data_IF_016703040076
#
_entry.id   IF_016703040076
#
_cell.length_a   1.000
_cell.length_b   1.000
_cell.length_c   1.000
_cell.angle_alpha   90.00
_cell.angle_beta   90.00
_cell.angle_gamma   90.00
#
_symmetry.space_group_name_H-M   'P 1'
#
loop_
_entity.id
_entity.type
_entity.pdbx_description
1 polymer ?
#
# COMPACT_ATOMS: atom_id res chain seq x y z
N UNK A 1 -25.82 -9.99 26.98
CA UNK A 1 -25.20 -9.25 25.33
C UNK A 1 -24.78 -8.15 25.79
N UNK A 2 -23.62 -7.85 25.21
CA UNK A 2 -23.12 -6.29 25.38
C UNK A 2 -22.52 -5.72 24.30
N UNK A 3 -23.31 -5.30 22.96
CA UNK A 3 -22.51 -5.13 21.95
C UNK A 3 -21.93 -3.72 22.29
N UNK A 4 -20.53 -3.49 22.39
CA UNK A 4 -19.71 -3.04 22.61
C UNK A 4 -19.42 -2.63 20.94
N UNK A 5 -20.72 -1.67 20.19
CA UNK A 5 -20.16 -0.48 18.66
C UNK A 5 -18.54 -0.43 19.17
N UNK A 6 -17.56 -0.74 18.28
CA UNK A 6 -16.60 0.20 18.41
C UNK A 6 -16.79 1.00 17.17
N UNK A 7 -17.08 1.93 16.77
CA UNK A 7 -16.87 2.90 16.19
C UNK A 7 -15.54 3.33 15.51
N UNK A 8 -15.77 2.34 14.75
CA UNK A 8 -14.55 2.47 13.42
C UNK A 8 -14.88 3.64 12.88
N UNK A 9 -14.22 4.62 13.04
CA UNK A 9 -14.36 6.22 12.39
C UNK A 9 -13.53 6.14 11.39
N UNK A 10 -14.33 5.93 9.68
CA UNK A 10 -13.50 5.67 8.77
C UNK A 10 -13.07 7.27 8.76
N UNK A 11 -11.80 6.98 9.04
CA UNK A 11 -10.54 7.89 9.30
C UNK A 11 -10.14 7.82 7.14
N UNK A 12 -10.82 8.26 7.10
CA UNK A 12 -10.47 9.02 5.34
C UNK A 12 -9.08 9.38 5.64
N UNK A 13 -7.93 8.68 6.35
CA UNK A 13 -6.86 9.71 6.00
C UNK A 13 -6.56 9.72 4.67
N UNK A 14 -7.10 11.33 4.16
CA UNK A 14 -6.29 12.31 3.28
C UNK A 14 -4.90 12.47 3.41
N UNK A 15 -4.21 11.20 3.21
CA UNK A 15 -2.83 11.27 2.88
C UNK A 15 -2.11 11.79 1.69
N UNK A 16 -2.11 13.69 2.00
CA UNK A 16 -1.54 14.10 0.87
C UNK A 16 -1.11 13.81 -0.49
N UNK A 17 -1.41 13.46 -1.23
CA UNK A 17 -0.83 12.94 -2.62
C UNK A 17 0.52 14.15 -2.85
N UNK A 18 1.55 12.91 -3.15
CA UNK A 18 2.79 14.20 -3.93
C UNK A 18 2.73 14.43 -4.88
N UNK A 19 3.01 15.44 -5.12
CA UNK A 19 3.84 15.74 -6.42
C UNK A 19 5.00 15.11 -6.39
N UNK A 20 5.71 14.71 -7.60
CA UNK A 20 6.96 14.11 -7.95
C UNK A 20 8.13 14.90 -7.16
N UNK A 21 7.97 16.45 -7.12
CA UNK A 21 8.80 17.45 -6.64
C UNK A 21 9.19 17.54 -5.38
N UNK A 22 8.23 16.92 -5.00
CA UNK A 22 8.00 16.77 -2.99
C UNK A 22 8.69 15.52 -2.34
N UNK A 23 9.05 14.44 -3.43
CA UNK A 23 9.93 13.26 -2.86
C UNK A 23 11.22 13.37 -3.08
N UNK A 24 12.08 12.94 -2.24
CA UNK A 24 13.55 12.72 -2.49
C UNK A 24 14.32 12.15 -3.36
N UNK A 25 14.94 12.80 -4.37
CA UNK A 25 15.55 12.06 -5.42
C UNK A 25 15.97 10.74 -5.75
N UNK A 26 16.45 11.04 -4.45
CA UNK A 26 17.34 9.30 -4.17
C UNK A 26 16.11 8.41 -4.16
N UNK A 27 14.66 8.65 -3.47
CA UNK A 27 13.52 7.50 -3.52
C UNK A 27 13.31 7.13 -4.83
N UNK A 28 13.08 8.21 -5.80
CA UNK A 28 12.86 8.46 -7.17
C UNK A 28 13.03 7.74 -7.75
N UNK A 29 14.97 7.69 -7.85
CA UNK A 29 15.72 7.06 -8.69
C UNK A 29 15.76 5.65 -8.25
N UNK A 30 15.83 4.91 -6.99
CA UNK A 30 15.88 3.60 -6.43
C UNK A 30 14.75 3.79 -6.68
N UNK A 31 12.99 4.08 -7.30
CA UNK A 31 12.01 3.67 -7.57
C UNK A 31 11.98 3.28 -9.12
N UNK A 32 12.41 4.13 -9.88
CA UNK A 32 12.59 4.16 -11.08
C UNK A 32 13.55 2.92 -11.97
N UNK A 33 14.52 3.09 -10.89
CA UNK A 33 15.46 1.83 -11.29
C UNK A 33 15.27 0.49 -11.42
N UNK A 34 14.25 0.18 -10.65
CA UNK A 34 13.61 -1.04 -10.64
C UNK A 34 12.40 -1.64 -11.23
N UNK A 35 11.86 0.37 -11.64
CA UNK A 35 10.41 -0.20 -12.87
C UNK A 35 10.45 1.09 -13.62
N UNK A 36 11.21 0.90 -14.59
CA UNK A 36 11.81 1.86 -15.49
C UNK A 36 10.38 2.21 -16.40
N UNK A 37 9.38 1.10 -16.50
CA UNK A 37 8.28 1.45 -17.39
C UNK A 37 7.37 2.02 -16.90
N UNK A 38 7.21 2.10 -15.10
CA UNK A 38 6.09 3.01 -14.75
C UNK A 38 6.21 4.06 -14.59
N UNK A 39 5.21 4.82 -15.30
CA UNK A 39 4.72 6.24 -15.48
C UNK A 39 3.25 6.83 -14.50
N UNK A 40 2.86 5.45 -14.09
CA UNK A 40 1.25 6.34 -13.63
C UNK A 40 1.91 5.55 -11.80
N UNK A 41 2.54 6.66 -11.02
CA UNK A 41 3.09 6.07 -9.86
C UNK A 41 1.77 7.42 -9.28
N UNK A 42 1.65 6.86 -8.07
CA UNK A 42 0.60 7.51 -6.85
C UNK A 42 2.07 7.68 -6.03
N UNK A 43 2.30 8.92 -5.29
CA UNK A 43 3.23 8.79 -4.21
C UNK A 43 2.31 9.78 -2.94
N UNK A 44 2.57 9.23 -1.81
CA UNK A 44 2.25 10.00 -0.39
C UNK A 44 3.43 9.76 0.68
N UNK A 45 3.47 10.35 1.28
CA UNK A 45 4.05 10.67 2.63
C UNK A 45 3.74 10.29 3.73
N UNK A 46 4.36 9.80 4.94
CA UNK A 46 3.64 9.18 6.08
C UNK A 46 4.96 9.69 7.33
N UNK A 47 5.37 10.52 8.24
CA UNK A 47 6.68 9.91 8.84
C UNK A 47 7.90 9.77 8.39
N UNK A 48 8.25 11.10 6.78
CA UNK A 48 9.43 10.55 6.16
C UNK A 48 9.60 9.04 5.47
N UNK A 49 8.43 8.38 5.29
CA UNK A 49 8.36 6.96 4.30
C UNK A 49 7.62 7.75 3.37
N UNK A 50 8.01 7.74 1.81
CA UNK A 50 7.23 7.64 0.57
C UNK A 50 7.06 6.58 0.15
N UNK A 51 5.68 6.23 -0.29
CA UNK A 51 5.06 5.40 -0.66
C UNK A 51 4.23 5.26 -1.93
N UNK A 52 4.92 4.62 -3.08
CA UNK A 52 4.78 4.57 -3.83
C UNK A 52 3.66 3.53 -4.35
N UNK A 53 2.50 4.29 -4.85
CA UNK A 53 1.43 3.26 -5.40
C UNK A 53 1.12 3.19 -6.70
N UNK A 54 1.43 1.92 -7.57
CA UNK A 54 1.14 2.05 -8.94
C UNK A 54 0.82 -0.03 -9.33
N UNK A 55 0.02 0.32 -10.81
CA UNK A 55 -0.59 -0.78 -11.02
C UNK A 55 0.62 -1.85 -12.24
N UNK A 56 0.35 -2.83 -11.69
CA UNK A 56 1.22 -4.35 -12.29
C UNK A 56 0.44 -5.24 -12.75
N UNK A 57 0.12 -4.65 -14.10
CA UNK A 57 -1.25 -6.37 -14.53
C UNK A 57 -2.25 -6.37 -13.97
N UNK A 58 -3.03 -5.06 -13.80
CA UNK A 58 -4.04 -5.21 -13.19
C UNK A 58 -4.07 -4.93 -11.53
N UNK A 59 -2.99 -5.77 -10.90
CA UNK A 59 -2.59 -5.37 -9.63
C UNK A 59 -1.85 -4.44 -8.89
N UNK A 60 -2.66 -3.60 -7.65
CA UNK A 60 -2.18 -2.54 -6.79
C UNK A 60 -1.13 -2.93 -6.05
N UNK A 61 0.11 -2.34 -6.58
CA UNK A 61 1.06 -2.58 -5.50
C UNK A 61 1.29 -1.25 -4.96
N UNK A 62 2.43 -1.63 -3.82
CA UNK A 62 3.14 -0.84 -3.05
C UNK A 62 4.49 -0.80 -2.96
N UNK A 63 5.20 0.21 -2.44
CA UNK A 63 6.23 0.02 -2.17
C UNK A 63 7.32 1.43 -1.36
N UNK A 64 7.40 1.01 -0.15
CA UNK A 64 7.65 2.20 0.90
C UNK A 64 9.23 2.17 0.86
N UNK A 65 9.74 3.61 1.06
CA UNK A 65 10.98 3.90 0.83
C UNK A 65 11.22 4.81 1.68
N UNK A 66 12.18 4.88 2.25
CA UNK A 66 12.98 6.27 3.36
C UNK A 66 13.06 7.27 2.44
N UNK A 67 13.89 8.60 2.64
CA UNK A 67 14.45 9.38 2.12
C UNK A 67 15.84 9.19 1.34
N UNK A 68 16.23 7.83 1.94
CA UNK A 68 17.72 7.85 1.06
C UNK A 68 17.40 6.69 -0.21
N UNK A 69 16.38 6.33 -0.74
CA UNK A 69 15.88 5.17 -1.42
C UNK A 69 16.01 4.23 -0.95
N UNK A 70 16.14 3.55 0.24
CA UNK A 70 16.15 2.12 0.72
C UNK A 70 15.10 1.92 1.02
N UNK A 71 14.43 0.67 0.14
CA UNK A 71 12.93 -0.08 0.40
C UNK A 71 12.75 -0.82 1.55
N UNK A 72 12.11 -0.38 2.49
CA UNK A 72 11.43 -0.69 3.50
C UNK A 72 10.72 -1.93 3.72
N UNK A 73 9.57 -1.70 2.72
CA UNK A 73 8.50 -2.56 3.06
C UNK A 73 8.13 -2.81 1.08
N UNK A 74 7.48 -3.65 0.71
CA UNK A 74 7.19 -3.72 -1.10
C UNK A 74 5.91 -4.68 -0.77
N UNK A 75 4.57 -4.90 -1.34
CA UNK A 75 2.95 -5.23 -1.35
C UNK A 75 2.74 -5.14 -2.33
N UNK A 76 1.53 -6.04 -2.29
CA UNK A 76 0.22 -5.88 -3.32
C UNK A 76 -0.87 -6.18 -2.74
N UNK A 77 -1.96 -5.49 -2.97
CA UNK A 77 -3.44 -5.57 -2.68
C UNK A 77 -4.55 -6.54 -3.65
N UNK A 78 -4.22 -7.70 -2.85
CA UNK A 78 -5.20 -8.62 -3.28
C UNK A 78 -6.92 -8.26 -3.09
N UNK A 79 -7.86 -8.31 -4.02
CA UNK A 79 -8.97 -8.66 -4.00
C UNK A 79 -9.33 -9.83 -2.83
N UNK A 80 -10.62 -10.06 -2.90
CA UNK A 80 -10.87 -11.19 -2.04
C UNK A 80 -10.75 -12.37 -3.05
N UNK A 81 -11.51 -12.17 -4.25
CA UNK A 81 -11.39 -13.09 -5.31
C UNK A 81 -10.31 -13.75 -5.64
N UNK A 82 -8.92 -12.86 -5.92
CA UNK A 82 -7.68 -13.06 -5.75
C UNK A 82 -6.66 -13.91 -4.56
N UNK A 83 -7.28 -14.18 -3.83
CA UNK A 83 -6.61 -15.11 -2.76
C UNK A 83 -7.17 -16.39 -2.85
N UNK A 84 -5.87 -17.36 -2.89
CA UNK A 84 -5.88 -18.57 -2.71
C UNK A 84 -6.62 -19.25 -1.83
N UNK A 85 -7.26 -20.38 -2.54
CA UNK A 85 -8.18 -21.12 -1.53
C UNK A 85 -7.66 -21.50 -0.34
N UNK A 86 -6.06 -21.76 -0.16
CA UNK A 86 -5.45 -21.93 1.42
C UNK A 86 -5.05 -20.39 2.26
N UNK A 87 -5.55 -19.67 1.10
CA UNK A 87 -5.17 -17.96 2.01
C UNK A 87 -6.98 -17.30 2.51
N UNK A 88 -7.62 -18.30 1.77
CA UNK A 88 -9.50 -17.94 2.34
C UNK A 88 -10.33 -18.94 3.07
N UNK A 89 -9.11 -19.49 3.58
CA UNK A 89 -9.64 -20.86 4.69
C UNK A 89 -8.52 -20.44 5.64
N UNK A 90 -7.37 -20.12 5.47
CA UNK A 90 -6.80 -19.27 6.69
C UNK A 90 -7.62 -18.19 7.28
N UNK A 91 -7.60 -16.78 6.81
CA UNK A 91 -8.31 -15.90 6.66
C UNK A 91 -9.57 -16.09 6.98
N UNK A 92 -10.74 -17.01 6.87
CA UNK A 92 -12.54 -17.41 7.60
C UNK A 92 -11.93 -18.49 8.91
N UNK A 93 -10.54 -19.21 9.00
CA UNK A 93 -10.44 -19.40 10.15
C UNK A 93 -10.12 -18.42 11.62
N UNK A 94 -8.70 -17.74 11.10
CA UNK A 94 -8.38 -17.18 11.83
C UNK A 94 -9.03 -15.45 12.35
N UNK A 95 -9.79 -15.06 11.16
CA UNK A 95 -10.38 -14.07 11.23
C UNK A 95 -12.20 -14.30 11.36
N UNK A 96 -13.00 -15.04 11.74
CA UNK A 96 -14.37 -15.27 11.83
C UNK A 96 -14.83 -13.91 11.85
N UNK A 97 -15.64 -13.87 10.69
CA UNK A 97 -16.17 -12.70 10.17
C UNK A 97 -16.00 -11.65 9.90
N UNK A 98 -14.80 -11.62 9.53
CA UNK A 98 -14.19 -10.65 8.65
C UNK A 98 -14.41 -9.95 7.43
N UNK A 99 -15.50 -9.15 6.89
CA UNK A 99 -15.83 -8.91 5.56
C UNK A 99 -15.07 -7.37 4.85
#
# INVERSE_FOLDING_TARGET
MLVRAILLLSAISIVPRLWAQDIPQAALDAFHERHPDLSAVEWTEVEGIYRAQYMVDGILRTADLDARGHVIVEGQVKREEDLTEAERSTLGREYPGYR
#
